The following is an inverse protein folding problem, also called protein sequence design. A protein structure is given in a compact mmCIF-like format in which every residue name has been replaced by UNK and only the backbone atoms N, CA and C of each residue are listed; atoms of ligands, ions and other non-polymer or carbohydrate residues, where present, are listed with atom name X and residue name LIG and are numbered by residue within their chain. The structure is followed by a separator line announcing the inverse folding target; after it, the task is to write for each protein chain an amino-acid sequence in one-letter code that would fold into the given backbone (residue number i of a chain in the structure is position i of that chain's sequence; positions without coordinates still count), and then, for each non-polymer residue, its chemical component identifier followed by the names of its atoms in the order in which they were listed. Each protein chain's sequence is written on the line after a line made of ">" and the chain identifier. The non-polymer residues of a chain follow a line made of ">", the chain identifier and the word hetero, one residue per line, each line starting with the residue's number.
data_IF_554131066151
#
_entry.id   IF_554131066151
#
_cell.length_a   1.000
_cell.length_b   1.000
_cell.length_c   1.000
_cell.angle_alpha   90.00
_cell.angle_beta   90.00
_cell.angle_gamma   90.00
#
_symmetry.space_group_name_H-M   'P 1'
#
loop_
_entity.id
_entity.type
_entity.pdbx_description
1 polymer ?
#
# COMPACT_ATOMS: atom_id res chain seq x y z
N UNK A 1 14.24 12.81 4.79
CA UNK A 1 13.13 12.26 3.94
C UNK A 1 11.91 13.27 4.66
N UNK A 2 10.61 13.69 4.20
CA UNK A 2 9.78 14.15 4.56
C UNK A 2 8.39 13.67 3.38
N UNK A 3 7.60 13.20 3.77
CA UNK A 3 6.30 13.33 2.88
C UNK A 3 5.70 14.29 2.55
N UNK A 4 5.82 14.82 1.31
CA UNK A 4 5.38 16.06 0.88
C UNK A 4 3.90 16.06 0.26
N UNK A 5 3.27 14.55 -0.53
CA UNK A 5 2.44 14.42 -1.41
C UNK A 5 1.70 12.81 -1.28
N UNK A 6 0.49 12.79 -0.64
CA UNK A 6 -0.33 11.75 -0.67
C UNK A 6 -0.96 11.40 -1.89
N UNK A 7 -1.16 10.46 -2.90
CA UNK A 7 -1.79 10.24 -3.69
C UNK A 7 -2.93 9.11 -3.12
N UNK A 8 -4.02 9.19 -3.36
CA UNK A 8 -5.46 7.83 -3.01
C UNK A 8 -5.64 7.88 -3.90
N UNK A 9 -6.01 6.47 -4.48
CA UNK A 9 -6.74 6.02 -5.37
C UNK A 9 -8.29 5.76 -5.24
N UNK A 10 -9.20 6.18 -6.09
CA UNK A 10 -10.89 6.30 -5.46
C UNK A 10 -11.06 5.43 -6.61
N UNK A 11 -11.47 4.23 -6.50
CA UNK A 11 -11.93 3.22 -7.09
C UNK A 11 -13.84 3.61 -8.22
N UNK A 12 -14.03 3.97 -8.73
CA UNK A 12 -15.74 4.73 -9.46
C UNK A 12 -16.43 3.23 -8.72
N UNK A 13 -15.98 1.68 -8.73
CA UNK A 13 -17.19 0.98 -8.26
C UNK A 13 -17.60 0.83 -6.56
N UNK A 14 -16.40 1.26 -6.01
CA UNK A 14 -15.95 1.19 -4.03
C UNK A 14 -15.81 2.39 -3.73
N UNK A 15 -16.50 3.11 -3.54
CA UNK A 15 -16.09 4.52 -2.94
C UNK A 15 -16.04 4.07 -1.31
N UNK A 16 -14.85 4.24 -0.77
CA UNK A 16 -14.48 3.66 0.86
C UNK A 16 -13.80 5.34 1.51
N UNK A 17 -14.66 5.58 2.16
CA UNK A 17 -13.97 6.60 2.95
C UNK A 17 -13.13 6.23 4.45
N UNK A 18 -12.73 5.08 4.71
CA UNK A 18 -11.77 5.07 5.22
C UNK A 18 -10.54 4.99 4.88
N UNK A 19 -10.09 5.09 3.71
CA UNK A 19 -8.66 4.63 2.86
C UNK A 19 -8.34 6.35 2.47
N UNK A 20 -9.27 7.28 2.40
CA UNK A 20 -9.22 8.54 1.88
C UNK A 20 -9.24 9.00 3.33
N UNK A 21 -10.05 8.98 4.72
CA UNK A 21 -9.19 9.03 5.73
C UNK A 21 -8.03 8.84 6.23
N UNK A 22 -7.51 7.88 6.18
CA UNK A 22 -6.09 7.67 6.15
C UNK A 22 -5.19 8.37 5.57
N UNK A 23 -5.27 8.78 4.51
CA UNK A 23 -4.74 9.35 3.19
C UNK A 23 -4.92 10.97 4.16
N UNK A 24 -5.63 11.62 4.83
CA UNK A 24 -5.63 13.12 5.17
C UNK A 24 -5.14 12.96 6.53
N UNK A 25 -5.06 11.40 7.49
CA UNK A 25 -4.03 11.61 8.58
C UNK A 25 -2.95 11.62 8.60
N UNK A 26 -2.29 10.60 7.48
CA UNK A 26 -0.93 10.66 7.15
C UNK A 26 -0.80 12.28 6.55
N UNK A 27 -1.68 12.77 5.60
CA UNK A 27 -1.31 14.57 4.83
C UNK A 27 -1.41 15.21 5.90
N UNK A 28 -1.94 15.18 6.77
CA UNK A 28 -2.20 16.15 8.39
C UNK A 28 -0.68 16.02 9.44
N UNK A 29 -0.27 14.56 9.71
CA UNK A 29 0.58 14.41 10.10
C UNK A 29 2.36 15.08 9.66
N UNK A 30 2.34 14.92 7.91
CA UNK A 30 3.00 15.15 7.47
C UNK A 30 3.28 16.99 6.80
N UNK A 31 2.22 17.54 7.08
CA UNK A 31 2.05 18.65 6.25
C UNK A 31 1.92 18.60 4.76
N UNK A 32 1.23 17.61 4.50
CA UNK A 32 1.47 17.27 2.66
C UNK A 32 0.25 17.47 2.23
N UNK A 33 0.32 17.72 0.48
CA UNK A 33 -0.63 17.94 -0.02
C UNK A 33 -1.31 16.21 -0.49
N UNK A 34 -2.84 16.54 -0.80
CA UNK A 34 -3.67 15.09 -1.35
C UNK A 34 -3.69 15.35 -2.36
N UNK A 35 -3.10 13.98 -3.60
CA UNK A 35 -3.52 13.72 -4.90
C UNK A 35 -4.72 12.91 -4.49
N UNK A 36 -5.90 13.21 -5.17
CA UNK A 36 -6.97 12.14 -5.62
C UNK A 36 -6.91 11.74 -6.95
N UNK A 37 -7.01 10.31 -7.05
CA UNK A 37 -7.00 9.71 -8.39
C UNK A 37 -7.80 9.03 -8.88
N UNK A 38 -8.51 8.66 -9.90
CA UNK A 38 -9.82 8.05 -10.57
C UNK A 38 -9.61 8.03 -11.86
N UNK A 39 -9.63 5.97 -12.29
CA UNK A 39 -9.56 6.24 -13.73
C UNK A 39 -10.46 4.96 -13.86
N UNK A 40 -11.50 4.68 -14.76
CA UNK A 40 -12.38 3.79 -15.22
C UNK A 40 -11.79 3.17 -17.01
N UNK A 41 -11.60 2.18 -16.95
CA UNK A 41 -11.72 1.72 -18.38
C UNK A 41 -13.18 1.65 -19.18
N UNK A 42 -12.56 1.77 -20.18
CA UNK A 42 -13.74 0.78 -21.58
C UNK A 42 -13.29 -0.59 -21.60
N UNK A 43 -14.67 -1.09 -21.61
CA UNK A 43 -14.52 -2.61 -21.93
C UNK A 43 -14.16 -2.65 -22.92
N UNK A 44 -13.04 -4.11 -22.89
CA UNK A 44 -12.69 -4.56 -23.94
C UNK A 44 -13.67 -5.07 -25.05
N UNK A 45 -13.34 -5.17 -26.56
CA UNK A 45 -14.21 -5.90 -27.69
C UNK A 45 -14.29 -7.35 -26.78
N UNK A 46 -15.47 -7.99 -27.59
CA UNK A 46 -15.71 -9.27 -26.96
C UNK A 46 -16.38 -9.90 -28.13
N UNK A 47 -16.31 -11.03 -28.00
CA UNK A 47 -16.98 -11.77 -28.80
C UNK A 47 -17.81 -12.70 -28.22
N UNK A 48 -19.38 -11.95 -28.94
CA UNK A 48 -20.98 -13.19 -28.13
C UNK A 48 -21.00 -13.76 -29.87
N UNK A 49 -21.19 -15.02 -29.59
CA UNK A 49 -21.63 -15.83 -30.90
C UNK A 49 -21.46 -15.49 -32.24
N UNK A 50 -19.85 -15.21 -32.30
CA UNK A 50 -18.90 -15.20 -33.20
C UNK A 50 -18.70 -13.84 -34.12
N UNK A 51 -19.62 -13.04 -33.64
CA UNK A 51 -19.55 -11.57 -33.92
C UNK A 51 -18.70 -10.74 -32.14
N UNK A 52 -17.89 -9.86 -33.58
CA UNK A 52 -16.63 -9.06 -32.59
C UNK A 52 -17.90 -7.90 -32.18
N UNK A 53 -18.04 -7.45 -31.26
CA UNK A 53 -18.79 -6.56 -30.52
C UNK A 53 -18.31 -5.67 -30.15
N UNK A 54 -17.38 -4.14 -30.65
CA UNK A 54 -16.58 -3.74 -30.71
C UNK A 54 -16.94 -2.12 -30.56
N UNK A 55 -17.73 -2.09 -30.33
CA UNK A 55 -18.32 -0.45 -30.02
C UNK A 55 -18.38 0.07 -28.46
N UNK A 56 -17.37 0.57 -28.13
CA UNK A 56 -17.63 1.52 -26.73
C UNK A 56 -18.77 3.01 -27.74
N UNK A 57 -19.77 2.82 -27.12
CA UNK A 57 -20.88 3.90 -27.60
C UNK A 57 -20.59 5.37 -26.87
N UNK A 58 -20.68 5.74 -27.71
CA UNK A 58 -21.19 7.59 -26.59
C UNK A 58 -21.88 7.46 -24.98
N UNK A 59 -22.45 6.60 -25.48
CA UNK A 59 -23.15 6.43 -23.76
C UNK A 59 -22.57 6.07 -22.72
N UNK A 60 -21.85 5.19 -23.29
CA UNK A 60 -20.18 4.22 -22.44
C UNK A 60 -19.77 5.03 -22.01
N UNK A 61 -18.87 5.75 -23.02
CA UNK A 61 -18.31 7.00 -22.58
C UNK A 61 -19.07 8.25 -21.63
N UNK A 62 -20.54 8.86 -21.80
CA UNK A 62 -20.76 9.46 -20.93
C UNK A 62 -21.11 8.99 -19.30
N UNK A 63 -21.62 7.80 -19.35
CA UNK A 63 -21.49 7.00 -18.00
C UNK A 63 -20.80 6.97 -17.33
N UNK A 64 -19.33 6.96 -18.20
CA UNK A 64 -17.45 6.55 -17.78
C UNK A 64 -17.66 8.18 -17.06
N UNK A 65 -17.28 8.67 -17.97
CA UNK A 65 -17.37 10.57 -17.04
C UNK A 65 -18.17 11.32 -16.12
N UNK A 66 -19.33 10.37 -16.05
CA UNK A 66 -20.06 10.74 -14.77
C UNK A 66 -19.78 10.13 -14.09
N UNK A 67 -19.67 8.92 -13.36
CA UNK A 67 -19.04 7.96 -12.80
C UNK A 67 -17.65 8.58 -11.72
N UNK A 68 -16.67 8.93 -13.01
CA UNK A 68 -15.48 9.74 -12.73
C UNK A 68 -15.93 11.36 -11.66
N UNK A 69 -16.90 11.57 -12.51
CA UNK A 69 -17.40 13.06 -12.02
C UNK A 69 -17.99 12.71 -10.51
N UNK A 70 -19.04 11.95 -9.90
CA UNK A 70 -19.81 11.61 -9.08
C UNK A 70 -18.12 11.19 -8.20
N UNK A 71 -17.04 10.29 -8.45
CA UNK A 71 -15.98 10.40 -7.56
C UNK A 71 -15.14 11.50 -7.34
N UNK A 72 -14.86 12.75 -7.85
CA UNK A 72 -14.67 13.82 -7.84
C UNK A 72 -15.28 14.41 -6.41
N UNK A 73 -16.94 14.47 -7.27
CA UNK A 73 -17.59 15.41 -6.35
C UNK A 73 -17.69 14.28 -4.52
N UNK A 74 -17.62 13.09 -4.62
CA UNK A 74 -17.62 12.30 -3.32
C UNK A 74 -16.20 12.49 -2.52
N UNK A 75 -15.22 12.19 -3.35
CA UNK A 75 -13.66 12.52 -2.74
C UNK A 75 -13.78 14.20 -1.76
N UNK A 76 -13.84 15.17 -2.90
CA UNK A 76 -14.10 16.39 -2.09
C UNK A 76 -15.04 16.79 -1.06
N UNK A 77 -16.16 15.67 -0.76
CA UNK A 77 -16.89 15.68 0.60
C UNK A 77 -16.00 15.20 1.59
N UNK A 78 -15.67 14.33 1.50
CA UNK A 78 -15.15 13.38 2.36
C UNK A 78 -13.76 13.45 2.67
N UNK A 79 -12.73 13.91 2.07
CA UNK A 79 -11.32 14.69 2.32
C UNK A 79 -11.65 16.11 3.28
N UNK A 80 -10.87 15.79 4.48
CA UNK A 80 -11.07 17.11 5.08
C UNK A 80 -9.62 17.67 4.90
N UNK A 81 -8.61 17.35 4.31
CA UNK A 81 -7.72 18.63 3.92
C UNK A 81 -7.71 19.75 3.57
N UNK A 82 -7.19 20.84 3.81
CA UNK A 82 -7.68 22.47 3.53
C UNK A 82 -7.67 21.83 1.89
N UNK A 83 -9.07 22.82 0.89
CA UNK A 83 -8.74 22.80 -0.59
C UNK A 83 -7.46 23.15 -1.70
N UNK A 84 -6.91 23.81 -0.61
CA UNK A 84 -5.70 24.29 -1.39
C UNK A 84 -4.09 23.16 -1.79
N UNK A 85 -4.87 22.60 -0.60
CA UNK A 85 -3.48 21.09 -0.69
C UNK A 85 -4.23 19.92 -1.16
N UNK A 86 -5.47 19.97 -2.01
CA UNK A 86 -6.12 18.85 -2.54
C UNK A 86 -6.29 18.94 -3.56
N UNK A 87 -5.40 18.16 -4.67
CA UNK A 87 -5.80 17.87 -6.24
C UNK A 87 -6.53 17.06 -6.21
N UNK A 88 -7.25 16.97 -7.54
CA UNK A 88 -7.61 15.63 -8.23
C UNK A 88 -7.56 15.24 -9.45
N UNK A 89 -7.41 14.45 -10.32
CA UNK A 89 -6.83 13.41 -11.52
C UNK A 89 -8.08 12.45 -11.63
N UNK A 90 -8.38 12.15 -13.03
CA UNK A 90 -9.37 10.89 -13.45
C UNK A 90 -9.01 11.11 -14.86
N UNK A 91 -9.40 10.10 -15.57
CA UNK A 91 -8.80 9.63 -17.04
C UNK A 91 -10.17 8.00 -17.13
N UNK A 92 -10.18 8.64 -18.18
CA UNK A 92 -11.15 7.12 -19.06
C UNK A 92 -9.37 6.62 -19.44
N UNK A 93 -8.76 5.18 -18.76
CA UNK A 93 -7.53 4.52 -18.98
C UNK A 93 -7.76 3.28 -17.99
N UNK A 94 -7.02 2.51 -18.31
CA UNK A 94 -6.50 1.57 -17.47
C UNK A 94 -6.35 1.69 -15.86
N UNK A 95 -7.23 1.60 -15.17
CA UNK A 95 -7.15 2.29 -13.75
C UNK A 95 -5.36 2.14 -12.53
N UNK A 96 -4.45 0.74 -13.55
CA UNK A 96 -3.79 0.49 -12.95
C UNK A 96 -2.62 1.15 -13.46
N UNK A 97 -2.44 1.45 -14.96
CA UNK A 97 -1.76 2.20 -15.65
C UNK A 97 -1.65 4.06 -15.45
N UNK A 98 -3.39 3.85 -15.18
CA UNK A 98 -3.06 5.76 -14.49
C UNK A 98 -2.26 5.88 -13.30
N UNK A 99 -2.51 5.10 -12.45
CA UNK A 99 -2.22 5.05 -10.89
C UNK A 99 -0.74 5.00 -10.90
N UNK A 100 -0.04 4.18 -11.73
CA UNK A 100 1.31 4.18 -12.32
C UNK A 100 1.90 5.56 -12.54
N UNK A 101 1.02 6.02 -13.82
CA UNK A 101 1.53 6.92 -14.40
C UNK A 101 1.33 8.53 -13.22
N UNK A 102 0.52 8.48 -12.97
CA UNK A 102 0.13 10.04 -11.95
C UNK A 102 1.30 9.73 -10.41
N UNK A 103 1.66 8.24 -10.00
CA UNK A 103 2.52 8.21 -8.93
C UNK A 103 3.70 9.05 -9.26
N UNK A 104 4.36 9.34 -10.26
CA UNK A 104 5.30 10.35 -10.29
C UNK A 104 5.05 11.36 -9.32
N UNK A 105 4.23 11.60 -9.23
CA UNK A 105 3.62 13.53 -8.27
C UNK A 105 3.29 12.86 -6.72
N UNK A 106 3.94 11.77 -5.56
CA UNK A 106 3.51 11.31 -4.83
C UNK A 106 4.84 10.70 -4.16
N UNK A 107 5.14 10.77 -2.90
CA UNK A 107 5.88 10.06 -2.11
C UNK A 107 5.71 8.72 -1.66
N UNK A 108 3.97 8.91 -1.31
CA UNK A 108 2.80 7.54 -0.68
C UNK A 108 1.80 7.67 -1.29
N UNK A 109 1.84 6.53 -2.18
CA UNK A 109 0.24 5.95 -2.45
C UNK A 109 -0.64 5.16 -1.50
N UNK A 110 -1.39 5.48 -1.52
CA UNK A 110 -2.68 4.84 -0.64
C UNK A 110 -3.55 4.60 -1.23
N UNK A 111 -3.94 2.69 -0.98
CA UNK A 111 -4.87 1.66 -2.00
C UNK A 111 -5.84 1.12 -0.70
N UNK A 112 -6.89 1.36 -1.19
CA UNK A 112 -7.92 -0.19 -0.75
C UNK A 112 -7.18 -1.26 -0.43
N UNK A 113 -7.46 -2.16 0.71
CA UNK A 113 -6.85 -3.37 0.47
C UNK A 113 -7.93 -4.16 0.08
N UNK A 114 -8.13 -4.58 -1.05
CA UNK A 114 -9.43 -4.99 -1.95
C UNK A 114 -9.04 -7.17 -1.33
N UNK A 115 -9.65 -7.55 -1.09
CA UNK A 115 -9.88 -9.22 -1.21
C UNK A 115 -9.15 -9.72 -3.26
N UNK A 116 -7.95 -10.16 -2.97
CA UNK A 116 -7.42 -10.91 -4.28
C UNK A 116 -8.26 -11.96 -4.87
N UNK A 117 -8.32 -11.28 -6.22
CA UNK A 117 -9.24 -12.16 -6.84
C UNK A 117 -11.06 -11.54 -7.48
N UNK A 118 -11.16 -10.76 -7.23
CA UNK A 118 -12.16 -9.50 -7.62
C UNK A 118 -11.95 -9.70 -9.34
N UNK A 119 -12.47 -10.29 -10.04
CA UNK A 119 -12.63 -10.10 -11.56
C UNK A 119 -11.24 -9.02 -12.53
N UNK A 120 -10.34 -9.97 -13.17
CA UNK A 120 -9.43 -9.34 -13.35
C UNK A 120 -9.29 -7.94 -14.61
N UNK A 121 -10.32 -7.92 -15.33
CA UNK A 121 -9.88 -7.05 -16.78
C UNK A 121 -10.03 -5.81 -17.02
N UNK A 122 -10.92 -4.97 -15.57
CA UNK A 122 -11.21 -3.67 -15.49
C UNK A 122 -10.85 -2.84 -14.22
N UNK A 123 -10.21 -3.24 -13.01
CA UNK A 123 -10.50 -3.11 -11.94
C UNK A 123 -8.82 -2.87 -11.59
N UNK A 124 -8.27 -1.70 -10.40
CA UNK A 124 -7.25 -1.54 -10.32
C UNK A 124 -6.44 -2.49 -9.53
N UNK A 125 -5.05 -2.80 -9.69
CA UNK A 125 -4.34 -4.02 -9.35
C UNK A 125 -3.26 -3.71 -8.80
N UNK A 126 -3.90 -3.69 -7.33
CA UNK A 126 -2.54 -3.08 -6.52
C UNK A 126 -1.01 -3.58 -6.62
N UNK A 127 -0.97 -4.91 -6.74
CA UNK A 127 0.23 -5.38 -6.60
C UNK A 127 0.86 -5.26 -8.35
N UNK A 128 0.61 -4.81 -9.00
CA UNK A 128 1.07 -4.56 -10.75
C UNK A 128 1.42 -3.07 -10.35
N UNK A 129 0.43 -2.18 -9.88
CA UNK A 129 1.07 -1.07 -9.54
C UNK A 129 1.98 -0.55 -8.56
N UNK A 130 2.17 -1.43 -7.54
CA UNK A 130 3.37 -1.56 -6.55
C UNK A 130 4.80 -1.86 -6.97
N UNK A 131 4.64 -2.56 -8.10
CA UNK A 131 5.76 -2.91 -9.01
C UNK A 131 6.36 -2.24 -9.58
N UNK A 132 5.52 -1.65 -10.76
CA UNK A 132 5.52 -0.96 -11.37
C UNK A 132 5.62 1.01 -11.11
N UNK A 133 5.40 1.15 -10.27
CA UNK A 133 5.27 2.77 -9.84
C UNK A 133 6.32 3.30 -9.27
N UNK A 134 7.69 2.43 -8.40
CA UNK A 134 8.73 2.94 -7.70
C UNK A 134 8.44 3.86 -6.45
N UNK A 135 7.30 3.81 -6.01
CA UNK A 135 6.76 4.38 -4.58
C UNK A 135 6.23 3.41 -3.91
N UNK A 136 6.28 3.57 -2.09
CA UNK A 136 5.65 3.10 -1.09
C UNK A 136 4.23 2.94 -1.25
N UNK A 137 3.71 1.66 -1.05
CA UNK A 137 2.28 1.31 -1.05
C UNK A 137 1.76 1.47 0.22
N UNK A 138 0.86 2.07 0.64
CA UNK A 138 0.04 2.05 1.85
C UNK A 138 -1.26 1.47 1.48
N UNK A 139 -1.37 -0.23 2.14
CA UNK A 139 -2.31 -0.48 2.03
C UNK A 139 -3.12 -0.31 3.10
N UNK A 140 -4.57 0.02 2.90
CA UNK A 140 -5.53 0.29 4.43
C UNK A 140 -6.92 -0.85 4.11
N UNK A 141 -6.63 -1.47 5.36
CA UNK A 141 -7.86 -2.53 5.23
C UNK A 141 -9.37 -1.90 5.82
N UNK A 142 -10.27 -2.49 5.42
CA UNK A 142 -11.30 -1.70 5.29
C UNK A 142 -12.19 -0.84 6.06
N UNK A 143 -11.65 -1.85 8.09
CA UNK A 143 -12.00 -1.50 8.80
C UNK A 143 -11.04 -0.15 9.49
N UNK A 144 -10.16 0.05 8.75
CA UNK A 144 -8.91 1.04 9.27
C UNK A 144 -9.74 2.76 8.53
N UNK A 145 -9.85 3.58 10.01
CA UNK A 145 -10.26 5.00 9.83
C UNK A 145 -9.48 6.27 9.74
N UNK A 146 -8.02 6.19 9.87
CA UNK A 146 -7.29 6.71 10.28
C UNK A 146 -5.73 5.95 10.58
N UNK A 147 -4.68 6.50 10.98
CA UNK A 147 -3.17 5.96 10.90
C UNK A 147 -2.84 6.99 11.44
N UNK A 148 -2.30 6.73 12.98
CA UNK A 148 -1.13 7.66 13.46
C UNK A 148 0.11 7.63 13.30
N UNK A 149 0.59 5.91 12.94
CA UNK A 149 1.88 5.48 12.75
C UNK A 149 3.18 5.96 14.07
N UNK A 150 2.26 5.34 15.15
CA UNK A 150 3.15 5.94 16.64
C UNK A 150 3.20 4.49 17.15
N UNK A 151 2.94 3.32 16.56
CA UNK A 151 3.43 2.47 16.61
C UNK A 151 3.42 1.15 15.84
N UNK A 152 5.12 0.95 14.94
CA UNK A 152 5.53 0.46 14.13
C UNK A 152 5.78 -0.54 14.16
N UNK A 153 5.54 -1.66 13.47
CA UNK A 153 6.27 -2.96 13.05
C UNK A 153 7.16 -3.29 12.06
N UNK A 154 8.30 -3.60 11.70
CA UNK A 154 9.00 -3.73 10.36
C UNK A 154 8.98 -5.43 10.79
N UNK A 155 8.39 -5.64 9.53
CA UNK A 155 9.06 -7.01 9.15
C UNK A 155 10.11 -7.33 8.24
N UNK A 156 10.93 -7.66 9.30
CA UNK A 156 12.55 -7.72 8.42
C UNK A 156 12.74 -8.96 7.46
N UNK A 157 13.56 -9.11 6.68
CA UNK A 157 14.17 -9.97 6.34
C UNK A 157 15.35 -9.60 5.11
N UNK A 158 16.28 -9.82 5.47
CA UNK A 158 17.78 -8.86 4.41
C UNK A 158 17.78 -9.05 2.98
N UNK A 159 16.63 -8.45 2.42
CA UNK A 159 16.31 -7.99 0.29
C UNK A 159 16.76 -6.78 0.75
N UNK A 160 16.26 -6.22 -0.84
CA UNK A 160 16.65 -5.28 -1.51
C UNK A 160 15.05 -4.71 -0.95
N UNK A 161 13.92 -5.41 -1.13
CA UNK A 161 12.15 -4.73 -0.64
C UNK A 161 12.29 -4.09 0.80
N UNK A 162 12.93 -5.16 1.49
CA UNK A 162 13.16 -4.34 2.85
C UNK A 162 13.45 -3.33 3.19
N UNK A 163 15.26 -3.24 2.91
CA UNK A 163 15.71 -2.35 2.92
C UNK A 163 15.04 -1.29 2.28
N UNK A 164 14.32 -0.86 0.83
CA UNK A 164 14.05 -0.12 0.29
C UNK A 164 12.63 0.36 1.19
N UNK A 165 11.66 -0.85 2.16
CA UNK A 165 10.61 -0.67 2.65
C UNK A 165 10.76 0.71 3.96
N UNK A 166 12.09 0.16 4.88
CA UNK A 166 13.23 0.61 5.71
C UNK A 166 13.10 2.14 5.65
N UNK A 167 13.79 2.27 4.43
CA UNK A 167 13.82 4.10 3.76
C UNK A 167 13.14 4.63 3.69
N UNK A 168 11.52 4.02 3.03
CA UNK A 168 10.80 5.07 2.34
C UNK A 168 9.78 4.54 3.69
N UNK A 169 9.94 4.01 4.45
CA UNK A 169 8.88 4.36 6.20
C UNK A 169 9.60 5.11 7.04
N UNK A 170 10.90 5.80 6.64
CA UNK A 170 11.76 6.66 7.42
C UNK A 170 10.96 8.34 8.11
N UNK A 171 9.77 8.82 7.22
CA UNK A 171 8.81 9.14 7.92
C UNK A 171 8.13 9.18 8.90
N UNK A 172 7.73 8.03 8.88
CA UNK A 172 7.05 7.49 9.96
C UNK A 172 7.84 6.55 11.32
N UNK A 173 8.92 6.60 10.80
CA UNK A 173 9.95 5.41 11.88
C UNK A 173 10.81 6.86 12.73
N UNK A 174 10.71 7.98 12.67
CA UNK A 174 11.68 9.04 13.19
C UNK A 174 10.38 9.78 13.99
N UNK A 175 9.07 9.46 13.71
CA UNK A 175 8.20 9.94 14.45
C UNK A 175 7.06 9.19 15.12
N UNK A 176 7.47 7.75 15.45
CA UNK A 176 6.71 6.74 15.70
C UNK A 176 7.12 6.77 17.20
N UNK A 177 6.42 6.45 18.31
CA UNK A 177 6.64 6.57 19.97
C UNK A 177 7.23 5.05 20.14
N UNK A 178 7.56 4.09 19.40
CA UNK A 178 7.68 3.01 19.30
C UNK A 178 7.92 2.34 18.15
N UNK A 179 8.83 1.48 17.82
CA UNK A 179 9.64 0.67 16.41
C UNK A 179 9.85 -0.70 16.83
N UNK A 180 9.37 -1.57 16.71
CA UNK A 180 10.24 -3.00 16.73
C UNK A 180 10.34 -3.42 15.60
N UNK A 181 11.64 -4.00 15.49
CA UNK A 181 12.02 -4.83 14.02
C UNK A 181 12.28 -6.38 14.48
N UNK A 182 11.33 -6.82 13.96
CA UNK A 182 10.85 -8.41 13.74
C UNK A 182 11.76 -9.39 12.73
N UNK A 183 12.46 -10.28 12.96
CA UNK A 183 12.87 -10.83 12.25
C UNK A 183 12.73 -12.57 12.48
N UNK A 184 12.28 -13.32 11.42
CA UNK A 184 12.04 -14.89 11.77
C UNK A 184 12.72 -15.59 10.57
N UNK A 185 13.44 -16.11 11.06
CA UNK A 185 14.79 -17.12 10.90
C UNK A 185 14.73 -18.39 10.85
N UNK A 186 15.57 -19.16 10.75
CA UNK A 186 15.88 -21.05 10.86
C UNK A 186 16.84 -20.77 12.27
N UNK A 187 17.30 -21.62 13.10
CA UNK A 187 17.27 -21.78 14.44
C UNK A 187 18.86 -22.09 13.85
N UNK A 188 19.23 -22.34 12.62
CA UNK A 188 20.64 -22.12 12.54
C UNK A 188 21.24 -20.85 12.24
N UNK A 189 20.35 -19.75 11.74
CA UNK A 189 20.93 -18.76 11.62
C UNK A 189 20.41 -17.31 12.62
N UNK A 190 19.88 -17.71 13.64
CA UNK A 190 19.95 -17.41 15.17
C UNK A 190 21.19 -15.39 15.41
N UNK A 191 22.65 -16.27 14.79
CA UNK A 191 23.26 -15.43 15.10
C UNK A 191 23.66 -14.27 14.09
N UNK A 192 23.54 -14.85 13.06
CA UNK A 192 23.17 -14.04 11.67
C UNK A 192 21.96 -13.04 11.81
N UNK A 193 20.94 -13.67 12.09
CA UNK A 193 20.01 -12.98 12.32
C UNK A 193 19.97 -11.62 13.35
N UNK A 194 20.92 -11.94 14.02
CA UNK A 194 21.31 -10.46 15.47
C UNK A 194 22.40 -9.80 14.72
N UNK A 195 23.12 -9.81 14.13
CA UNK A 195 23.92 -9.20 13.32
C UNK A 195 23.40 -8.02 12.72
N UNK A 196 22.19 -8.69 11.56
CA UNK A 196 21.38 -8.13 10.51
C UNK A 196 20.69 -7.24 11.28
N UNK A 197 20.16 -7.69 12.16
CA UNK A 197 18.84 -6.50 13.31
C UNK A 197 20.02 -5.51 13.86
N UNK A 198 20.94 -5.75 14.26
CA UNK A 198 21.49 -4.69 15.33
C UNK A 198 22.06 -3.89 13.89
N UNK A 199 22.56 -3.73 12.67
CA UNK A 199 23.50 -3.53 11.79
C UNK A 199 21.70 -1.97 10.95
N UNK A 200 20.18 -2.77 11.02
CA UNK A 200 19.52 -2.02 10.65
C UNK A 200 19.15 -1.29 12.03
N UNK A 201 18.75 -1.54 12.93
CA UNK A 201 18.83 -0.59 14.26
C UNK A 201 19.77 0.36 14.35
N UNK A 202 20.97 0.03 14.35
CA UNK A 202 22.12 1.20 13.92
C UNK A 202 21.95 1.90 13.15
N UNK A 203 21.12 1.83 11.64
CA UNK A 203 21.10 2.76 10.31
C UNK A 203 20.03 3.59 11.03
N UNK A 204 18.67 2.99 11.81
CA UNK A 204 17.79 3.69 12.02
C UNK A 204 17.96 4.71 13.09
N UNK A 205 18.59 4.03 13.93
CA UNK A 205 19.22 5.05 15.15
C UNK A 205 20.02 6.55 14.70
N UNK A 206 20.86 6.33 13.75
CA UNK A 206 21.60 7.35 12.81
C UNK A 206 20.80 8.11 12.12
N UNK A 207 19.52 7.87 11.93
CA UNK A 207 18.41 8.55 11.26
C UNK A 207 17.58 9.32 12.10
N UNK A 208 17.99 9.47 13.79
CA UNK A 208 17.14 9.63 14.56
C UNK A 208 15.82 8.53 15.10
N UNK A 209 15.54 7.33 14.82
CA UNK A 209 14.60 6.96 14.76
C UNK A 209 14.94 5.89 16.16
N UNK A 210 14.16 5.74 17.32
CA UNK A 210 14.42 4.33 18.10
C UNK A 210 13.64 2.91 17.93
N UNK A 211 14.81 2.11 18.12
CA UNK A 211 13.80 1.05 18.27
C UNK A 211 14.21 -0.16 19.13
N UNK A 212 13.55 -1.17 19.29
CA UNK A 212 13.45 -2.49 19.69
C UNK A 212 13.39 -3.46 19.07
N UNK A 213 13.85 -4.84 19.37
CA UNK A 213 14.11 -5.98 18.23
C UNK A 213 13.28 -7.25 18.67
N UNK A 214 13.31 -8.55 17.41
CA UNK A 214 13.12 -9.25 18.48
C UNK A 214 12.90 -10.33 16.86
N UNK A 215 14.00 -11.30 18.03
CA UNK A 215 14.43 -12.53 16.57
C UNK A 215 13.16 -14.11 16.89
N UNK A 216 12.58 -14.72 16.33
CA UNK A 216 12.11 -15.83 16.21
C UNK A 216 12.64 -16.67 14.93
N UNK A 217 12.72 -17.72 15.69
CA UNK A 217 12.80 -19.07 15.21
C UNK A 217 11.55 -19.73 14.27
N UNK A 218 11.42 -20.13 13.45
CA UNK A 218 10.62 -20.45 12.29
C UNK A 218 9.96 -21.29 13.17
N UNK A 219 8.49 -21.57 12.77
CA UNK A 219 7.63 -22.79 14.09
C UNK A 219 6.82 -23.02 12.90
N UNK A 220 5.56 -24.29 12.97
CA UNK A 220 5.18 -25.10 11.91
C UNK A 220 3.91 -24.08 11.80
N UNK A 221 3.46 -22.39 12.35
CA UNK A 221 2.50 -21.49 11.90
C UNK A 221 3.45 -21.02 10.94
N UNK A 222 2.12 -20.66 10.18
CA UNK A 222 3.12 -19.25 9.15
C UNK A 222 3.51 -18.11 9.31
N UNK A 223 4.47 -17.53 9.26
CA UNK A 223 5.94 -16.48 9.67
C UNK A 223 4.79 -15.41 9.21
N UNK A 224 4.04 -15.20 8.12
CA UNK A 224 2.70 -13.83 8.38
C UNK A 224 1.76 -13.87 9.64
N UNK A 225 1.44 -14.90 9.90
CA UNK A 225 0.65 -15.24 11.15
C UNK A 225 1.68 -14.37 12.42
N UNK A 226 2.49 -14.82 12.18
CA UNK A 226 3.57 -14.58 13.97
C UNK A 226 3.89 -13.20 13.69
N UNK A 227 3.70 -12.82 12.86
CA UNK A 227 4.32 -11.34 12.28
C UNK A 227 2.82 -10.53 12.86
N UNK A 228 1.69 -10.79 11.72
CA UNK A 228 0.12 -10.09 12.46
C UNK A 228 0.08 -10.14 13.72
N UNK A 229 -0.08 -11.67 14.38
CA UNK A 229 0.09 -11.61 16.03
C UNK A 229 0.45 -10.99 16.79
N UNK A 230 1.88 -10.72 16.44
CA UNK A 230 3.01 -9.54 16.97
C UNK A 230 2.61 -8.26 17.25
N UNK A 231 2.01 -8.05 15.85
CA UNK A 231 2.41 -6.18 16.18
C UNK A 231 0.62 -5.93 16.14
N UNK A 232 -0.32 -7.11 16.41
CA UNK A 232 -1.32 -7.15 17.35
C UNK A 232 -1.37 -6.97 18.54
N UNK A 233 -0.25 -7.92 19.31
CA UNK A 233 -0.51 -8.06 20.69
C UNK A 233 0.29 -6.87 21.47
N UNK A 234 1.36 -5.85 20.39
CA UNK A 234 1.69 -4.82 20.85
C UNK A 234 1.07 -3.87 20.23
N UNK A 235 -0.20 -4.00 19.90
CA UNK A 235 -1.17 -2.64 19.26
C UNK A 235 0.01 -1.87 18.53
N UNK A 236 0.28 -2.36 17.51
CA UNK A 236 1.24 -1.82 16.16
C UNK A 236 -0.35 -1.04 15.43
N UNK A 237 -0.04 -0.25 14.96
CA UNK A 237 -0.96 0.34 13.67
C UNK A 237 -0.66 0.60 12.17
N UNK A 238 0.53 0.33 12.24
CA UNK A 238 1.46 0.70 11.41
C UNK A 238 2.51 -0.78 10.96
N UNK A 239 2.52 -1.91 9.99
CA UNK A 239 3.27 -2.92 9.78
C UNK A 239 4.07 -2.07 8.30
N UNK A 240 5.41 -2.18 8.77
CA UNK A 240 6.30 -1.52 7.44
C UNK A 240 6.97 -2.80 7.15
N UNK A 241 7.28 -3.47 5.64
CA UNK A 241 7.57 -4.87 5.11
C UNK A 241 8.40 -4.58 3.41
N UNK A 242 9.14 -5.25 3.07
CA UNK A 242 9.42 -5.15 1.72
C UNK A 242 8.11 -6.17 1.16
N UNK A 243 7.74 -6.07 -0.16
CA UNK A 243 6.40 -6.52 -1.05
C UNK A 243 7.06 -7.30 -1.52
N UNK A 244 6.93 -8.39 -2.65
CA UNK A 244 7.12 -9.30 -3.75
C UNK A 244 8.39 -9.66 -4.08
N UNK A 245 9.73 -9.62 -3.30
CA UNK A 245 10.88 -10.06 -3.07
C UNK A 245 11.19 -11.08 -3.77
N UNK A 246 10.55 -12.38 -4.43
CA UNK A 246 10.59 -13.48 -5.27
C UNK A 246 9.71 -13.24 -6.20
N UNK A 247 9.77 -12.17 -7.01
CA UNK A 247 9.41 -12.13 -8.32
C UNK A 247 10.00 -13.72 -9.70
N UNK A 248 9.80 -14.72 -9.51
CA UNK A 248 10.10 -15.50 -10.79
C UNK A 248 9.52 -14.74 -11.87
N UNK A 249 10.09 -14.27 -12.49
CA UNK A 249 9.72 -13.60 -13.61
C UNK A 249 8.99 -14.85 -14.68
N UNK A 250 7.20 -14.72 -14.85
CA UNK A 250 6.35 -15.57 -15.65
C UNK A 250 5.02 -15.87 -14.89
N UNK A 251 4.94 -16.19 -13.75
CA UNK A 251 3.61 -16.52 -13.11
C UNK A 251 3.69 -16.01 -11.88
N UNK A 252 2.27 -15.32 -11.73
CA UNK A 252 1.92 -14.41 -10.62
C UNK A 252 1.77 -15.34 -9.06
N UNK A 253 2.79 -15.55 -9.03
CA UNK A 253 3.41 -16.21 -7.80
C UNK A 253 3.81 -15.06 -6.47
N UNK A 254 2.74 -14.52 -5.89
CA UNK A 254 2.40 -13.67 -4.40
C UNK A 254 3.44 -14.59 -3.55
N UNK A 255 4.56 -14.24 -3.28
CA UNK A 255 5.41 -14.81 -2.32
C UNK A 255 4.43 -15.01 -0.92
N UNK A 256 4.41 -16.03 -0.55
CA UNK A 256 3.02 -16.32 0.77
C UNK A 256 2.85 -15.32 1.81
N UNK A 257 4.42 -15.08 1.85
CA UNK A 257 4.67 -13.82 3.20
C UNK A 257 3.50 -12.60 2.71
N UNK A 258 3.71 -11.97 1.68
CA UNK A 258 2.87 -10.79 0.95
C UNK A 258 1.59 -10.95 0.93
N UNK A 259 1.04 -12.49 0.70
CA UNK A 259 0.19 -12.28 0.47
C UNK A 259 -0.86 -12.65 1.75
N UNK A 260 -0.49 -13.54 2.45
CA UNK A 260 -0.84 -13.49 4.00
C UNK A 260 -1.38 -12.47 4.67
N UNK A 261 -0.28 -11.44 4.74
CA UNK A 261 -0.22 -10.30 4.85
C UNK A 261 -1.52 -9.24 4.22
N UNK A 262 -1.45 -9.58 3.50
CA UNK A 262 -2.72 -8.58 2.14
C UNK A 262 -4.09 -9.07 2.70
N UNK A 263 -4.34 -10.11 2.81
CA UNK A 263 -5.54 -10.98 3.08
C UNK A 263 -6.00 -10.81 4.87
N UNK A 264 -5.12 -11.12 5.42
CA UNK A 264 -5.26 -11.31 7.06
C UNK A 264 -5.36 -10.12 8.00
N UNK A 265 -3.61 -9.50 7.39
CA UNK A 265 -3.41 -8.43 8.58
C UNK A 265 -4.81 -7.21 8.86
N UNK A 266 -5.47 -6.53 9.62
CA UNK A 266 -5.90 -5.90 10.21
C UNK A 266 -5.74 -4.22 10.32
N UNK A 267 -4.23 -4.16 10.11
CA UNK A 267 -3.11 -3.20 10.40
C UNK A 267 -2.93 -2.45 8.90
N UNK A 268 -2.39 -1.22 8.85
CA UNK A 268 -2.08 -0.84 7.73
C UNK A 268 -0.63 -1.36 7.27
N UNK A 269 -0.62 -1.81 6.04
CA UNK A 269 0.45 -1.88 5.64
C UNK A 269 1.40 -1.21 4.81
N UNK A 270 2.78 -0.65 4.95
CA UNK A 270 3.55 -0.38 4.05
C UNK A 270 4.69 -0.76 3.76
N UNK A 271 4.20 -1.00 1.93
CA UNK A 271 5.46 -1.98 1.39
C UNK A 271 6.07 -0.97 0.26
N UNK A 272 6.79 -1.79 0.01
CA UNK A 272 7.96 -0.88 -1.22
C UNK A 272 8.65 -2.41 -1.95
N UNK A 273 8.67 -2.55 -3.14
CA UNK A 273 9.94 -3.11 -4.30
C UNK A 273 10.82 -2.84 -4.53
#
# INVERSE_FOLDING_TARGET
>A
MSIASVMVYVDTAQQEAGQVAVADSVASRFEASILGVSAAAVQPPFVAEGVIIEQTTEEDLRRLRSALAENESWFRRVVRSPGEKVEWRWSINDPTDFVVEQARAADLVVVKRSSLGANPSHFFDPAEAMLRMGRPTLSVPASVTGLSGDQVVIGWKDTREARRAVRDAMPFLTRASKVTIVEICTSDEQDAAHRRVRDVASYLKKHGASCEHEIRVHTADPDARYLIRFAEDVRADLIVTGGYGHSRLGEWIFGGMTYSLLQEAKICLLMSH
#
